data_IF_804258741094
#
_entry.id   IF_804258741094
#
_cell.length_a   1.000
_cell.length_b   1.000
_cell.length_c   1.000
_cell.angle_alpha   90.00
_cell.angle_beta   90.00
_cell.angle_gamma   90.00
#
_symmetry.space_group_name_H-M   'P 1'
#
loop_
_entity.id
_entity.type
_entity.pdbx_description
1 polymer ?
#
# COMPACT_ATOMS: atom_id res chain seq x y z
N UNK A 1 -24.11 -4.29 -0.76
CA UNK A 1 -23.09 -3.30 -1.98
C UNK A 1 -21.70 -2.59 -0.89
N UNK A 2 -20.26 -2.23 -1.09
CA UNK A 2 -19.38 -1.96 -0.83
C UNK A 2 -19.20 -0.24 -1.36
N UNK A 3 -18.97 0.39 -0.59
CA UNK A 3 -18.98 1.69 -0.66
C UNK A 3 -17.51 2.10 -1.66
N UNK A 4 -16.23 2.01 -1.15
CA UNK A 4 -15.00 1.92 -1.56
C UNK A 4 -14.20 0.46 -1.41
N UNK A 5 -13.43 0.20 -2.66
CA UNK A 5 -12.80 -0.66 -2.90
C UNK A 5 -11.05 -0.62 -2.56
N UNK A 6 -10.51 -1.39 -1.95
CA UNK A 6 -8.95 -1.18 -1.41
C UNK A 6 -7.50 -2.11 -1.53
N UNK A 7 -6.93 -1.54 -2.49
CA UNK A 7 -6.04 -2.87 -2.94
C UNK A 7 -5.00 -3.09 -1.70
N UNK A 8 -4.16 -4.39 -1.24
CA UNK A 8 -3.49 -4.77 -0.29
C UNK A 8 -2.21 -5.29 -0.71
N UNK A 9 -1.53 -4.64 -1.35
CA UNK A 9 0.30 -5.12 -1.52
C UNK A 9 0.02 -5.39 -3.01
N UNK A 10 0.55 -6.52 -3.80
CA UNK A 10 0.60 -6.50 -4.99
C UNK A 10 -0.42 -6.55 -5.83
N UNK A 11 0.30 -6.51 -7.20
CA UNK A 11 -0.83 -6.24 -8.59
C UNK A 11 -2.39 -5.61 -8.66
N UNK A 12 -1.99 -4.33 -8.36
CA UNK A 12 -3.22 -3.58 -8.35
C UNK A 12 -4.16 -3.63 -9.36
N UNK A 13 -3.35 -3.78 -10.55
CA UNK A 13 -4.94 -3.80 -11.33
C UNK A 13 -5.97 -4.24 -11.49
N UNK A 14 -6.02 -5.19 -10.62
CA UNK A 14 -7.50 -6.11 -10.34
C UNK A 14 -8.23 -4.94 -9.79
N UNK A 15 -7.50 -4.33 -8.59
CA UNK A 15 -8.17 -3.35 -7.86
C UNK A 15 -8.86 -2.12 -8.33
N UNK A 16 -8.12 -1.82 -10.04
CA UNK A 16 -8.06 -0.69 -10.00
C UNK A 16 -8.99 -1.20 -11.25
N UNK A 17 -9.38 -2.29 -11.84
CA UNK A 17 -10.55 -2.58 -12.56
C UNK A 17 -11.88 -2.61 -11.88
N UNK A 18 -11.54 -3.04 -10.46
CA UNK A 18 -12.97 -3.35 -9.25
C UNK A 18 -13.49 -1.51 -9.26
N UNK A 19 -12.38 -0.66 -9.17
CA UNK A 19 -12.91 0.73 -8.93
C UNK A 19 -13.45 1.19 -10.34
N UNK A 20 -13.06 1.00 -11.34
CA UNK A 20 -13.82 1.67 -12.75
C UNK A 20 -15.09 0.86 -12.75
N UNK A 21 -15.60 -0.08 -12.33
CA UNK A 21 -16.36 -0.50 -12.35
C UNK A 21 -17.80 -0.12 -11.11
N UNK A 22 -17.11 -0.27 -10.21
CA UNK A 22 -17.68 0.31 -9.46
C UNK A 22 -17.28 2.18 -9.06
N UNK A 23 -16.97 2.39 -9.81
CA UNK A 23 -17.31 4.12 -9.51
C UNK A 23 -16.37 4.26 -8.37
N UNK A 24 -15.46 3.95 -7.80
CA UNK A 24 -14.20 4.21 -6.96
C UNK A 24 -13.37 4.65 -7.53
N UNK A 25 -13.26 6.24 -7.54
CA UNK A 25 -11.96 7.35 -8.36
C UNK A 25 -10.85 7.19 -7.49
N UNK A 26 -11.05 7.07 -6.14
CA UNK A 26 -9.81 7.86 -5.13
C UNK A 26 -8.53 6.44 -5.11
N UNK A 27 -7.32 6.91 -4.96
CA UNK A 27 -6.69 5.76 -4.59
C UNK A 27 -6.33 6.18 -3.01
N UNK A 28 -6.09 5.35 -2.06
CA UNK A 28 -5.80 4.61 -0.95
C UNK A 28 -4.14 4.22 -0.77
N UNK A 29 -3.59 4.12 0.89
CA UNK A 29 -2.17 4.33 0.81
C UNK A 29 -1.76 2.66 0.19
N UNK A 30 -2.37 1.75 -0.06
CA UNK A 30 -1.75 0.08 -0.60
C UNK A 30 -1.37 0.86 -1.98
N UNK A 31 -2.60 1.32 -2.80
CA UNK A 31 -2.69 1.65 -4.27
C UNK A 31 -1.17 1.71 -4.57
N UNK A 32 -0.79 0.98 -6.02
CA UNK A 32 0.22 1.20 -6.47
C UNK A 32 1.74 1.27 -5.59
N UNK A 33 1.67 0.31 -4.84
CA UNK A 33 2.77 -0.20 -4.34
C UNK A 33 3.29 -1.26 -4.29
N UNK A 34 4.84 -1.86 -4.56
CA UNK A 34 4.77 -2.97 -4.87
C UNK A 34 5.29 -3.45 -3.45
N UNK A 35 4.73 -4.32 -2.44
CA UNK A 35 4.76 -5.02 -1.35
C UNK A 35 4.05 -6.45 -1.26
N UNK A 36 4.47 -7.41 0.19
CA UNK A 36 3.86 -8.35 0.18
C UNK A 36 2.89 -8.05 1.44
N UNK A 37 2.22 -8.95 1.76
CA UNK A 37 1.21 -9.03 2.79
C UNK A 37 1.66 -9.04 4.23
N UNK A 38 2.95 -9.63 4.60
CA UNK A 38 3.62 -9.07 5.73
C UNK A 38 3.85 -7.74 5.98
N UNK A 39 4.40 -6.97 4.83
CA UNK A 39 4.47 -5.23 4.50
C UNK A 39 3.02 -4.75 4.63
N UNK A 40 2.12 -5.20 4.65
CA UNK A 40 0.72 -4.63 4.55
C UNK A 40 0.81 -4.71 6.62
N UNK A 41 0.76 -5.48 6.29
CA UNK A 41 0.05 -5.91 8.07
C UNK A 41 1.13 -5.37 8.94
N UNK A 42 2.49 -5.13 8.69
CA UNK A 42 3.09 -4.33 9.53
C UNK A 42 3.53 -2.88 9.27
N UNK A 43 2.81 -2.51 8.03
CA UNK A 43 2.45 -1.25 8.42
C UNK A 43 1.31 -0.95 9.02
N UNK A 44 0.34 -1.57 9.37
CA UNK A 44 -1.24 -1.32 9.58
C UNK A 44 -0.81 -1.75 11.01
N UNK A 45 0.30 -1.84 11.77
CA UNK A 45 0.23 -2.71 13.38
C UNK A 45 1.55 -1.23 13.63
N UNK A 46 2.19 -0.58 12.71
CA UNK A 46 2.79 0.33 13.46
C UNK A 46 1.95 1.75 12.73
N UNK A 47 0.72 1.42 12.64
CA UNK A 47 0.27 3.22 12.01
C UNK A 47 0.62 3.61 11.21
N UNK A 48 1.58 3.17 9.76
CA UNK A 48 2.22 3.75 8.65
C UNK A 48 3.37 4.26 9.25
N UNK A 49 4.01 4.67 10.49
CA UNK A 49 5.30 5.59 11.23
C UNK A 49 6.68 4.76 10.97
N UNK A 50 6.43 3.14 9.90
CA UNK A 50 7.75 2.36 9.66
C UNK A 50 8.08 3.26 8.32
N UNK A 51 6.86 3.99 7.36
CA UNK A 51 7.11 3.97 5.95
C UNK A 51 7.82 4.88 5.99
N UNK A 52 8.58 5.36 4.87
CA UNK A 52 9.44 6.42 4.61
C UNK A 52 9.88 7.49 6.10
N UNK A 53 10.93 6.55 6.57
CA UNK A 53 11.35 6.89 7.88
C UNK A 53 13.13 7.56 6.99
N UNK A 54 13.41 8.95 7.30
CA UNK A 54 14.37 9.48 7.00
C UNK A 54 15.91 8.84 6.33
N UNK A 55 16.73 8.82 5.54
CA UNK A 55 17.90 7.66 5.65
C UNK A 55 17.48 6.45 5.19
N UNK A 56 16.65 5.68 5.11
CA UNK A 56 15.76 4.28 5.02
C UNK A 56 15.70 4.41 3.06
N UNK A 57 15.09 5.22 2.47
CA UNK A 57 14.93 4.53 0.90
C UNK A 57 16.90 4.81 0.25
N UNK A 58 16.74 3.37 -0.39
CA UNK A 58 17.70 3.56 -1.55
C UNK A 58 17.28 3.05 -2.73
N UNK A 59 18.53 3.59 -3.92
CA UNK A 59 18.06 2.97 -5.50
C UNK A 59 18.15 1.23 -5.14
N UNK A 60 16.95 0.57 -6.04
CA UNK A 60 16.98 -0.67 -6.10
C UNK A 60 16.55 -1.04 -7.53
N UNK A 61 16.22 -2.32 -7.77
CA UNK A 61 16.16 -2.60 -9.25
C UNK A 61 17.15 -2.40 -10.20
N UNK A 62 18.12 -1.95 -9.96
CA UNK A 62 19.23 -1.34 -10.91
C UNK A 62 19.15 0.72 -11.22
N UNK A 63 18.33 0.70 -9.84
CA UNK A 63 17.84 2.16 -9.98
C UNK A 63 16.39 2.49 -10.98
N UNK A 64 16.00 1.52 -10.92
CA UNK A 64 14.09 1.46 -11.52
C UNK A 64 13.65 2.33 -10.55
N UNK A 65 13.71 2.06 -9.02
CA UNK A 65 12.35 2.47 -8.34
C UNK A 65 13.47 2.77 -6.48
N UNK A 66 12.88 3.15 -5.85
CA UNK A 66 13.50 3.51 -4.59
C UNK A 66 12.50 1.95 -3.56
N UNK A 67 13.31 1.57 -2.70
CA UNK A 67 13.08 0.27 -1.93
C UNK A 67 13.21 1.36 -0.26
N UNK A 68 12.35 1.18 0.60
CA UNK A 68 12.08 1.86 2.00
C UNK A 68 12.89 0.36 2.75
N UNK A 69 14.14 0.84 3.08
CA UNK A 69 14.56 -0.47 3.92
C UNK A 69 13.38 -1.07 5.37
N UNK A 70 13.09 0.25 6.22
CA UNK A 70 12.42 0.13 7.20
C UNK A 70 11.14 -0.64 6.94
N UNK A 71 10.24 -0.64 5.85
CA UNK A 71 9.15 -1.54 5.73
C UNK A 71 9.59 -2.27 3.99
N UNK A 72 10.29 -2.50 3.45
CA UNK A 72 10.84 -3.10 2.64
C UNK A 72 9.11 -3.12 1.57
N UNK A 73 9.01 -1.81 1.68
CA UNK A 73 8.11 -1.44 0.51
C UNK A 73 8.93 -0.60 -0.71
N UNK A 74 8.63 -1.46 -2.34
CA UNK A 74 9.05 -0.53 -2.86
C UNK A 74 8.32 0.34 -4.12
N UNK A 75 8.43 1.59 -4.46
CA UNK A 75 7.80 2.97 -4.69
C UNK A 75 8.79 2.93 -6.64
N UNK A 76 7.43 2.20 -7.08
CA UNK A 76 8.18 2.07 -8.70
C UNK A 76 7.68 3.51 -9.41
N UNK A 77 6.46 4.44 -8.47
CA UNK A 77 6.14 5.47 -9.38
C UNK A 77 6.05 7.00 -8.69
N UNK A 78 6.74 6.94 -7.39
CA UNK A 78 6.77 8.13 -6.89
C UNK A 78 8.48 8.96 -6.58
N UNK A 79 9.05 8.32 -7.15
CA UNK A 79 10.25 9.27 -7.45
C UNK A 79 10.94 8.32 -8.47
N UNK A 80 11.43 9.72 -9.30
CA UNK A 80 11.54 9.83 -10.78
C UNK A 80 13.19 10.56 -10.86
N UNK A 81 13.63 9.36 -12.17
CA UNK A 81 14.97 9.84 -13.07
C UNK A 81 14.84 10.64 -13.95
N UNK A 82 15.71 11.21 -14.26
CA UNK A 82 15.61 11.56 -15.80
C UNK A 82 15.49 10.70 -16.75
N UNK A 83 15.39 10.86 -18.02
CA UNK A 83 14.73 9.82 -19.04
C UNK A 83 16.21 9.24 -19.31
N UNK A 84 16.39 7.90 -19.65
CA UNK A 84 17.44 6.91 -19.74
C UNK A 84 19.00 7.18 -18.30
N UNK A 85 18.46 7.57 -16.90
CA UNK A 85 19.16 7.19 -16.52
C UNK A 85 18.71 6.52 -14.82
N UNK A 86 19.68 6.00 -14.04
CA UNK A 86 18.91 5.69 -12.80
C UNK A 86 18.79 6.42 -11.61
N UNK A 87 17.73 5.99 -10.85
CA UNK A 87 17.50 6.95 -9.35
C UNK A 87 18.84 6.65 -8.69
N UNK A 88 19.44 7.82 -8.00
CA UNK A 88 20.74 8.14 -7.10
C UNK A 88 20.29 8.51 -6.00
N UNK A 89 20.80 8.29 -4.99
CA UNK A 89 20.33 9.15 -3.68
C UNK A 89 20.35 10.13 -3.94
N UNK A 90 21.13 11.08 -4.20
CA UNK A 90 20.68 12.36 -4.18
C UNK A 90 19.64 13.12 -4.63
N UNK A 91 19.18 11.88 -5.75
CA UNK A 91 17.87 12.55 -6.57
C UNK A 91 16.22 11.77 -5.45
N UNK A 92 16.54 10.96 -4.77
CA UNK A 92 16.04 10.55 -4.23
C UNK A 92 15.95 11.10 -2.47
N UNK A 93 17.03 11.88 -2.15
CA UNK A 93 17.22 12.96 -1.51
C UNK A 93 16.33 14.71 -1.09
N UNK A 94 16.41 14.80 -2.53
CA UNK A 94 15.76 15.86 -3.24
C UNK A 94 14.11 15.73 -3.25
N UNK A 95 13.56 14.34 -3.78
CA UNK A 95 12.05 14.18 -3.77
C UNK A 95 11.79 13.53 -2.36
N UNK A 96 12.29 13.20 -1.49
CA UNK A 96 12.12 13.03 -0.52
C UNK A 96 11.01 13.47 0.38
N UNK A 97 11.09 15.27 0.70
CA UNK A 97 10.26 15.45 1.16
C UNK A 97 8.62 15.65 0.49
N UNK A 98 8.73 15.36 -1.05
CA UNK A 98 7.24 15.73 -1.22
C UNK A 98 6.62 13.86 -0.76
N UNK A 99 7.09 12.97 -1.66
CA UNK A 99 7.06 11.84 -1.70
C UNK A 99 6.51 11.61 -0.09
N UNK A 100 7.32 12.09 1.26
CA UNK A 100 6.80 11.80 2.07
C UNK A 100 5.55 12.37 2.55
N UNK A 101 5.23 13.41 2.43
CA UNK A 101 4.05 14.18 2.66
C UNK A 101 3.01 13.93 1.94
N UNK A 102 3.53 13.45 0.34
CA UNK A 102 1.98 12.42 -0.20
C UNK A 102 1.76 11.44 0.59
N UNK A 103 2.42 10.33 1.50
CA UNK A 103 1.98 9.15 2.04
C UNK A 103 1.83 9.44 3.34
N UNK A 104 2.32 10.38 3.85
CA UNK A 104 1.38 10.92 5.18
C UNK A 104 -0.10 11.35 5.23
N UNK A 105 -0.45 12.33 3.85
CA UNK A 105 -1.75 12.34 3.53
C UNK A 105 -2.66 10.76 3.45
N UNK A 106 -1.94 9.92 2.78
CA UNK A 106 -2.91 8.97 2.44
C UNK A 106 -3.21 7.80 3.41
N UNK A 107 -2.25 8.13 4.64
CA UNK A 107 -2.35 7.78 6.06
C UNK A 107 -3.17 8.45 6.40
N UNK A 108 -3.08 9.33 6.64
CA UNK A 108 -4.70 9.95 7.08
C UNK A 108 -5.75 9.79 6.36
N UNK A 109 -5.91 9.61 5.43
CA UNK A 109 -6.95 9.33 4.14
C UNK A 109 -7.06 7.64 4.87
N UNK A 110 -6.25 6.76 5.33
CA UNK A 110 -6.81 5.45 5.68
C UNK A 110 -7.21 5.31 6.87
N UNK A 111 -6.80 6.42 7.97
CA UNK A 111 -7.39 6.71 9.21
C UNK A 111 -8.54 7.02 9.35
N UNK A 112 -8.70 8.20 8.22
CA UNK A 112 -10.31 8.98 8.17
C UNK A 112 -11.37 7.05 7.40
N UNK A 113 -10.79 6.61 6.70
CA UNK A 113 -11.73 5.51 5.86
C UNK A 113 -11.82 4.51 7.17
N UNK A 114 -11.16 4.04 7.98
CA UNK A 114 -11.29 3.36 8.69
C UNK A 114 -12.15 3.81 9.99
N UNK A 115 -12.42 4.81 10.29
CA UNK A 115 -13.04 5.34 11.36
C UNK A 115 -14.98 5.91 10.70
N UNK A 116 -14.82 5.79 9.40
CA UNK A 116 -16.28 5.78 8.94
C UNK A 116 -17.04 5.11 8.74
N UNK A 117 -18.25 5.21 8.29
CA UNK A 117 -19.33 4.03 8.26
C UNK A 117 -19.01 3.24 7.12
N UNK A 118 -18.14 3.84 5.96
CA UNK A 118 -18.34 3.04 4.83
C UNK A 118 -18.55 1.54 4.65
N UNK A 119 -18.31 0.89 4.06
CA UNK A 119 -18.67 -0.67 3.76
C UNK A 119 -17.51 -0.80 2.80
N UNK A 120 -15.74 -1.07 3.35
CA UNK A 120 -14.56 -1.33 2.60
C UNK A 120 -14.57 -2.45 2.02
N UNK A 121 -14.46 -3.09 0.61
CA UNK A 121 -13.77 -4.20 0.30
C UNK A 121 -12.33 -3.94 0.10
N UNK A 122 -11.61 -4.53 1.16
CA UNK A 122 -10.28 -5.06 0.99
C UNK A 122 -10.08 -6.30 -0.12
N UNK A 123 -9.01 -5.96 -0.73
CA UNK A 123 -8.73 -6.69 -2.39
C UNK A 123 -6.96 -7.03 -2.06
N UNK A 124 -7.22 -8.39 -2.09
CA UNK A 124 -5.69 -8.66 -1.94
C UNK A 124 -5.30 -9.93 -3.26
N UNK A 125 -4.39 -9.59 -4.19
CA UNK A 125 -3.69 -10.23 -5.24
C UNK A 125 -3.04 -11.21 -4.62
N UNK A 126 -2.94 -12.15 -4.74
CA UNK A 126 -1.71 -13.09 -4.04
C UNK A 126 -1.44 -13.47 -5.63
N UNK A 127 -0.79 -13.21 -6.56
CA UNK A 127 -0.19 -13.42 -7.49
C UNK A 127 1.02 -14.48 -7.73
N UNK A 128 1.75 -14.28 -6.66
CA UNK A 128 3.23 -15.29 -6.71
C UNK A 128 2.39 -16.65 -5.19
N UNK A 129 1.57 -16.89 -5.57
CA UNK A 129 1.24 -17.81 -4.22
C UNK A 129 2.39 -17.73 -2.97
N UNK A 130 2.15 -16.72 -1.94
CA UNK A 130 3.06 -15.90 -1.48
C UNK A 130 2.43 -16.45 0.04
N UNK A 131 0.98 -16.24 0.02
CA UNK A 131 0.04 -16.24 1.59
C UNK A 131 -0.92 -17.17 1.42
N UNK A 132 -1.00 -17.35 2.36
CA UNK A 132 -2.34 -18.66 2.78
C UNK A 132 -3.33 -17.94 3.15
N UNK A 133 -4.50 -19.02 3.71
CA UNK A 133 -5.49 -18.62 4.30
C UNK A 133 -5.00 -18.09 5.91
N UNK A 134 -4.38 -18.80 6.54
CA UNK A 134 -4.02 -18.33 8.08
C UNK A 134 -3.18 -16.86 7.79
N UNK A 135 -2.85 -16.43 6.76
CA UNK A 135 -1.91 -14.81 6.57
C UNK A 135 -3.13 -13.82 6.69
N UNK A 136 -4.25 -14.03 5.67
CA UNK A 136 -5.37 -13.59 5.47
C UNK A 136 -6.28 -13.60 6.12
N UNK A 137 -6.30 -14.84 7.41
CA UNK A 137 -7.14 -14.67 8.82
C UNK A 137 -6.20 -13.80 10.00
N UNK A 138 -5.10 -13.35 9.88
CA UNK A 138 -4.06 -12.82 10.92
C UNK A 138 -4.54 -11.39 9.99
N UNK A 139 -4.42 -10.83 9.12
CA UNK A 139 -4.76 -9.72 8.65
C UNK A 139 -6.13 -8.97 8.67
N UNK A 140 -6.72 -9.87 8.81
CA UNK A 140 -8.40 -9.69 9.02
C UNK A 140 -8.81 -9.87 10.81
N UNK A 141 -8.09 -10.27 11.49
CA UNK A 141 -7.93 -10.44 12.99
C UNK A 141 -7.14 -8.93 13.04
N UNK A 142 -6.15 -8.48 12.61
CA UNK A 142 -5.10 -7.43 12.75
C UNK A 142 -6.51 -6.08 12.41
N UNK A 143 -6.89 -5.99 11.50
CA UNK A 143 -7.39 -4.99 11.09
C UNK A 143 -8.78 -4.83 11.97
N UNK A 144 -9.94 -6.16 12.17
CA UNK A 144 -10.99 -5.90 13.45
C UNK A 144 -10.60 -5.67 15.06
N UNK A 145 -9.16 -6.07 15.34
CA UNK A 145 -8.66 -5.89 16.45
C UNK A 145 -8.34 -4.29 16.42
N UNK A 146 -7.83 -3.73 15.46
CA UNK A 146 -7.46 -2.22 15.48
C UNK A 146 -8.54 -1.44 14.92
N UNK A 147 -9.63 -1.98 14.31
CA UNK A 147 -10.45 -0.86 13.95
C UNK A 147 -11.77 -1.44 14.45
N UNK A 148 -12.39 -1.66 15.73
CA UNK A 148 -13.40 -2.76 15.62
C UNK A 148 -15.04 -2.33 15.08
N UNK A 149 -15.16 -1.29 15.41
CA UNK A 149 -16.27 -0.14 14.31
C UNK A 149 -16.04 -0.36 12.68
N UNK A 150 -14.93 -0.65 12.12
CA UNK A 150 -14.94 -0.64 10.63
C UNK A 150 -15.72 -1.41 10.04
N UNK A 151 -16.54 -1.54 9.03
CA UNK A 151 -17.13 -2.50 8.18
C UNK A 151 -16.30 -2.83 6.81
N UNK A 152 -15.92 -3.71 7.03
CA UNK A 152 -14.67 -4.35 5.46
C UNK A 152 -15.04 -6.09 6.27
N UNK A 153 -15.06 -6.41 4.08
CA UNK A 153 -14.81 -7.60 4.37
C UNK A 153 -13.15 -8.01 3.68
N UNK A 154 -12.75 -9.37 2.98
CA UNK A 154 -11.18 -9.21 2.41
C UNK A 154 -11.90 -10.42 1.27
N UNK A 155 -11.11 -9.60 0.26
CA UNK A 155 -11.40 -10.55 -1.14
C UNK A 155 -10.24 -11.06 -2.23
N UNK A 156 -9.36 -12.49 -1.27
CA UNK A 156 -8.05 -12.61 -1.55
C UNK A 156 -8.64 -13.49 -3.14
N UNK A 157 -8.09 -12.99 -4.44
CA UNK A 157 -7.61 -13.28 -5.34
C UNK A 157 -6.69 -14.49 -6.04
N UNK A 158 -6.72 -15.13 -5.79
CA UNK A 158 -5.97 -16.68 -6.21
C UNK A 158 -5.85 -16.68 -7.85
N UNK A 159 -4.13 -17.61 -8.34
CA UNK A 159 -4.22 -17.94 -9.82
C UNK A 159 -4.80 -19.16 -9.41
#
# INVERSE_FOLDING_TARGET
MYDVCVGLGYHCESTYQLRRITGVERAHFFDWLDLDLTAVKETVEADFANVLRPGLGEPFSDGACVRDRGSNIRFFHEFHAPEGTPLTPALIAEQYPAVRAKFTHLADRWRALTASRSRVLYVHQDAFDESGAPELADLHRLLRTRYPDHAFDLLWLRR
#
